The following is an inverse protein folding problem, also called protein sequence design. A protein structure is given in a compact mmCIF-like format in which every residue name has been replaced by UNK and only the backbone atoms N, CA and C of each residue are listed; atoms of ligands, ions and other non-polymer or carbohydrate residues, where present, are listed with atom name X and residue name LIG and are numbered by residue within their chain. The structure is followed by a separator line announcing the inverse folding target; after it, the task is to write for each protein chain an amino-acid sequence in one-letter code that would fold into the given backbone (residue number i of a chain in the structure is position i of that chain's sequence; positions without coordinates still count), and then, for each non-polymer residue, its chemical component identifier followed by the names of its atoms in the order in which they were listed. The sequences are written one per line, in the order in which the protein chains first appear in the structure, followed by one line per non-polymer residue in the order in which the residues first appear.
data_IF_198446613144
#
_entry.id   IF_198446613144
#
_cell.length_a   1.000
_cell.length_b   1.000
_cell.length_c   1.000
_cell.angle_alpha   90.00
_cell.angle_beta   90.00
_cell.angle_gamma   90.00
#
_symmetry.space_group_name_H-M   'P 1'
#
loop_
_entity.id
_entity.type
_entity.pdbx_description
1 polymer ?
#
# COMPACT_ATOMS: atom_id res chain seq x y z
N UNK A 1 38.42 -2.35 -70.56
CA UNK A 1 37.96 -3.09 -69.51
C UNK A 1 37.54 -2.37 -68.22
N UNK A 2 36.60 -2.04 -68.05
CA UNK A 2 36.69 -1.44 -66.85
C UNK A 2 36.03 -2.41 -65.70
N UNK A 3 36.63 -2.25 -64.86
CA UNK A 3 35.90 -3.37 -63.69
C UNK A 3 35.56 -2.43 -62.53
N UNK A 4 33.95 -2.92 -62.81
CA UNK A 4 32.57 -2.30 -61.32
C UNK A 4 33.04 -3.04 -60.35
N UNK A 5 33.86 -2.03 -58.88
CA UNK A 5 33.48 -3.17 -58.11
C UNK A 5 32.45 -2.74 -57.05
N UNK A 6 31.20 -3.10 -57.43
CA UNK A 6 30.21 -3.63 -56.45
C UNK A 6 30.55 -3.85 -54.96
N UNK A 7 30.92 -2.72 -54.04
CA UNK A 7 30.78 -2.67 -52.69
C UNK A 7 29.19 -2.93 -51.79
N UNK A 8 29.24 -3.89 -52.11
CA UNK A 8 28.40 -4.82 -50.85
C UNK A 8 28.12 -4.00 -50.04
N UNK A 9 27.40 -3.06 -49.31
CA UNK A 9 27.31 -2.46 -47.65
C UNK A 9 26.55 -3.64 -47.21
N UNK A 10 27.07 -4.39 -47.07
CA UNK A 10 26.47 -4.96 -45.47
C UNK A 10 25.60 -4.02 -44.20
N UNK A 11 24.68 -3.68 -44.61
CA UNK A 11 23.90 -3.27 -43.67
C UNK A 11 23.83 -4.26 -42.30
N UNK A 12 24.66 -4.62 -41.28
CA UNK A 12 24.01 -5.40 -40.59
C UNK A 12 22.91 -4.51 -39.54
N UNK A 13 21.78 -5.08 -39.51
CA UNK A 13 20.32 -4.58 -39.16
C UNK A 13 21.20 -4.46 -37.56
N UNK A 14 21.29 -3.55 -36.67
CA UNK A 14 21.69 -3.61 -35.44
C UNK A 14 20.15 -4.04 -34.93
N UNK A 15 19.88 -5.03 -34.92
CA UNK A 15 18.64 -5.98 -34.25
C UNK A 15 18.84 -4.98 -32.65
N UNK A 16 18.05 -3.84 -32.53
CA UNK A 16 17.31 -2.96 -31.32
C UNK A 16 16.42 -4.39 -30.68
N UNK A 17 17.54 -5.02 -29.80
CA UNK A 17 16.79 -6.19 -28.95
C UNK A 17 15.30 -5.22 -28.39
N UNK A 18 14.40 -5.71 -28.77
CA UNK A 18 13.14 -4.97 -27.73
C UNK A 18 13.12 -5.72 -26.67
N UNK A 19 13.10 -4.80 -25.43
CA UNK A 19 12.97 -5.41 -24.04
C UNK A 19 12.12 -5.73 -24.43
N UNK A 20 12.16 -7.25 -23.39
CA UNK A 20 10.42 -8.29 -23.12
C UNK A 20 9.52 -7.46 -21.82
N UNK A 21 8.58 -7.94 -21.84
CA UNK A 21 7.59 -7.86 -20.63
C UNK A 21 8.28 -8.06 -19.14
N UNK A 22 9.37 -9.28 -19.05
CA UNK A 22 10.02 -9.53 -18.31
C UNK A 22 10.83 -8.85 -17.96
N UNK A 23 11.56 -8.75 -18.56
CA UNK A 23 13.24 -7.78 -19.02
C UNK A 23 12.70 -6.36 -18.14
N UNK A 24 11.34 -5.55 -18.64
CA UNK A 24 11.21 -4.23 -18.45
C UNK A 24 10.55 -4.69 -16.67
N UNK A 25 10.02 -5.12 -16.25
CA UNK A 25 9.44 -5.86 -15.11
C UNK A 25 10.13 -5.62 -14.10
N UNK A 26 11.25 -6.54 -14.39
CA UNK A 26 12.36 -7.05 -13.45
C UNK A 26 13.38 -6.03 -13.41
N UNK A 27 13.88 -4.77 -14.05
CA UNK A 27 14.79 -3.36 -14.21
C UNK A 27 13.31 -2.76 -13.49
N UNK A 28 12.33 -2.60 -13.22
CA UNK A 28 11.33 -1.43 -12.69
C UNK A 28 11.71 -2.14 -11.37
N UNK A 29 11.75 -3.16 -10.67
CA UNK A 29 11.86 -3.50 -9.05
C UNK A 29 12.98 -3.47 -8.92
N UNK A 30 14.04 -3.81 -9.54
CA UNK A 30 15.40 -2.87 -9.48
C UNK A 30 15.54 -1.43 -9.33
N UNK A 31 14.65 -0.06 -9.88
CA UNK A 31 14.69 1.01 -10.23
C UNK A 31 13.86 0.72 -9.05
N UNK A 32 13.19 0.79 -8.21
CA UNK A 32 12.36 0.34 -6.59
C UNK A 32 12.99 0.21 -5.87
N UNK A 33 13.71 -0.60 -5.84
CA UNK A 33 14.55 -1.00 -4.67
C UNK A 33 16.36 0.05 -4.60
N UNK A 34 16.13 0.91 -5.81
CA UNK A 34 17.21 2.02 -5.63
C UNK A 34 16.41 3.03 -5.33
N UNK A 35 15.46 3.35 -5.17
CA UNK A 35 14.61 4.61 -5.22
C UNK A 35 14.66 5.51 -6.58
N UNK A 36 14.70 5.17 -7.34
CA UNK A 36 15.07 5.34 -9.19
C UNK A 36 13.47 5.43 -9.16
N UNK A 37 12.37 6.16 -8.33
CA UNK A 37 11.16 6.17 -9.00
C UNK A 37 10.33 6.31 -10.35
N UNK A 38 10.88 7.82 -10.57
CA UNK A 38 9.97 8.11 -12.30
C UNK A 38 10.71 7.03 -12.89
N UNK A 39 11.83 6.72 -13.04
CA UNK A 39 12.59 5.30 -14.33
C UNK A 39 11.63 3.99 -14.14
N UNK A 40 11.52 3.88 -12.33
CA UNK A 40 10.46 2.81 -12.44
C UNK A 40 9.10 2.88 -12.97
N UNK A 41 8.62 4.42 -12.50
CA UNK A 41 7.26 4.08 -13.32
C UNK A 41 7.34 4.16 -15.20
N UNK A 42 8.43 4.98 -15.41
CA UNK A 42 8.68 4.22 -17.10
C UNK A 42 8.75 3.34 -17.74
N UNK A 43 9.45 2.44 -16.84
CA UNK A 43 9.71 0.81 -17.23
C UNK A 43 8.40 0.48 -17.17
N UNK A 44 7.28 0.29 -16.06
CA UNK A 44 6.40 -0.42 -15.20
C UNK A 44 5.02 0.09 -16.56
N UNK A 45 5.19 1.39 -17.10
CA UNK A 45 4.25 1.72 -18.21
C UNK A 45 4.67 1.06 -19.22
N UNK A 46 6.16 1.34 -19.67
CA UNK A 46 6.52 0.28 -20.69
C UNK A 46 5.61 -1.30 -21.74
N UNK A 47 6.16 -2.23 -19.77
CA UNK A 47 5.71 -3.37 -19.93
C UNK A 47 4.05 -3.94 -19.99
N UNK A 48 3.47 -2.86 -18.95
CA UNK A 48 1.72 -2.89 -19.06
C UNK A 48 1.60 -2.42 -20.52
N UNK A 49 1.79 -1.58 -21.35
CA UNK A 49 1.60 -1.22 -22.81
C UNK A 49 2.18 -2.69 -23.90
N UNK A 50 3.43 -3.45 -23.49
CA UNK A 50 3.32 -4.94 -24.16
C UNK A 50 2.72 -5.55 -24.00
N UNK A 51 2.10 -6.10 -22.60
CA UNK A 51 0.99 -7.26 -22.85
C UNK A 51 0.18 -6.51 -21.56
N UNK A 52 -1.22 -6.27 -22.34
CA UNK A 52 -2.02 -5.42 -21.19
C UNK A 52 -3.08 -6.50 -20.75
N UNK A 53 -3.32 -7.58 -21.22
CA UNK A 53 -4.25 -8.94 -20.77
C UNK A 53 -2.98 -9.37 -19.88
N UNK A 54 -1.95 -9.55 -19.69
CA UNK A 54 -0.93 -10.46 -19.09
C UNK A 54 -1.50 -10.54 -17.62
N UNK A 55 -1.99 -12.19 -17.18
CA UNK A 55 -2.09 -12.01 -15.70
C UNK A 55 -1.28 -11.69 -14.44
N UNK A 56 -0.26 -11.37 -15.01
CA UNK A 56 0.72 -10.25 -14.09
C UNK A 56 0.62 -9.19 -13.80
N UNK A 57 -0.30 -8.62 -14.56
CA UNK A 57 -0.33 -7.54 -14.58
C UNK A 57 -0.65 -6.68 -13.13
N UNK A 58 -1.72 -7.20 -12.36
CA UNK A 58 -1.80 -7.37 -11.01
C UNK A 58 -0.92 -7.22 -9.88
N UNK A 59 0.45 -7.29 -10.24
CA UNK A 59 1.38 -7.11 -9.25
C UNK A 59 2.60 -5.43 -9.97
N UNK A 60 2.55 -5.71 -11.58
CA UNK A 60 2.73 -4.64 -12.31
C UNK A 60 2.00 -3.16 -11.50
N UNK A 61 0.68 -3.33 -11.87
CA UNK A 61 0.14 -1.85 -11.19
C UNK A 61 -0.31 -1.98 -9.94
N UNK A 62 0.32 -2.74 -8.95
CA UNK A 62 0.64 -2.64 -7.76
C UNK A 62 2.19 -1.95 -7.34
N UNK A 63 2.80 -2.54 -8.28
CA UNK A 63 4.23 -1.82 -8.48
C UNK A 63 3.95 -0.19 -8.47
N UNK A 64 3.02 0.13 -9.98
CA UNK A 64 3.14 1.24 -9.90
C UNK A 64 2.35 2.47 -9.56
N UNK A 65 1.39 1.49 -8.35
CA UNK A 65 0.65 2.57 -7.50
C UNK A 65 1.51 2.63 -6.13
N UNK A 66 2.63 2.07 -5.85
CA UNK A 66 3.70 2.08 -4.85
C UNK A 66 4.21 3.20 -5.28
N UNK A 67 4.72 3.15 -6.96
CA UNK A 67 5.71 4.17 -7.05
C UNK A 67 5.12 5.63 -7.65
N UNK A 68 3.98 5.60 -7.90
CA UNK A 68 3.40 6.76 -7.50
C UNK A 68 2.42 7.66 -6.34
N UNK A 69 2.81 6.70 -5.72
CA UNK A 69 2.17 7.41 -3.83
C UNK A 69 3.66 7.62 -3.56
N UNK A 70 5.34 6.90 -3.94
CA UNK A 70 6.00 8.07 -3.37
C UNK A 70 6.78 8.72 -4.44
N UNK A 71 5.91 9.21 -5.06
CA UNK A 71 6.50 10.43 -6.18
C UNK A 71 5.36 11.46 -5.37
N UNK A 72 4.12 11.08 -4.47
CA UNK A 72 2.96 12.01 -4.44
C UNK A 72 2.14 12.18 -5.17
N UNK A 73 1.52 11.40 -5.95
CA UNK A 73 0.81 11.04 -7.18
C UNK A 73 -0.15 10.30 -7.08
N UNK A 74 -0.95 10.78 -5.49
CA UNK A 74 -2.09 9.97 -4.99
C UNK A 74 -3.11 9.57 -5.95
N UNK A 75 -3.80 10.37 -6.68
CA UNK A 75 -4.80 10.14 -7.70
C UNK A 75 -4.22 8.91 -8.75
N UNK A 76 -3.19 9.17 -9.03
CA UNK A 76 -2.69 8.18 -10.67
C UNK A 76 -2.33 6.56 -9.58
N UNK A 77 -2.18 6.71 -8.58
CA UNK A 77 -1.92 5.41 -7.41
C UNK A 77 -3.18 4.98 -6.85
N UNK A 78 -4.25 5.52 -6.73
CA UNK A 78 -5.00 4.99 -6.51
C UNK A 78 -5.97 4.15 -7.49
N UNK A 79 -5.87 4.76 -8.57
CA UNK A 79 -6.24 4.06 -10.07
C UNK A 79 -5.29 3.30 -10.52
N UNK A 80 -3.91 3.29 -10.51
CA UNK A 80 -2.73 1.87 -10.34
C UNK A 80 -3.16 0.53 -9.95
N UNK A 81 -3.62 1.03 -8.51
CA UNK A 81 -3.96 0.41 -7.43
C UNK A 81 -5.58 -0.54 -7.69
N UNK A 82 -6.25 0.16 -8.31
CA UNK A 82 -7.75 0.03 -8.67
C UNK A 82 -7.44 -1.08 -10.17
N UNK A 83 -6.58 -0.91 -11.06
CA UNK A 83 -6.50 -1.55 -12.04
C UNK A 83 -5.97 -2.85 -11.41
N UNK A 84 -5.11 -2.83 -10.39
CA UNK A 84 -4.69 -3.68 -10.07
C UNK A 84 -5.66 -4.55 -8.95
N UNK A 85 -6.22 -4.55 -8.59
CA UNK A 85 -7.37 -5.22 -8.12
C UNK A 85 -8.61 -5.80 -8.99
N UNK A 86 -8.56 -5.16 -10.27
CA UNK A 86 -9.38 -5.92 -11.35
C UNK A 86 -8.59 -6.77 -11.62
N UNK A 87 -7.17 -7.60 -11.58
CA UNK A 87 -6.93 -8.96 -11.79
C UNK A 87 -6.56 -9.39 -10.54
N UNK A 88 -6.67 -9.03 -9.10
CA UNK A 88 -6.69 -9.69 -8.18
C UNK A 88 -7.45 -8.90 -6.64
N UNK A 89 -9.21 -9.42 -7.35
CA UNK A 89 -10.11 -8.51 -6.61
C UNK A 89 -9.55 -8.62 -5.01
N UNK A 90 -9.21 -10.02 -4.57
CA UNK A 90 -9.41 -9.98 -3.21
C UNK A 90 -7.66 -10.23 -2.24
N UNK A 91 -6.61 -9.59 -3.52
CA UNK A 91 -5.69 -9.03 -2.94
C UNK A 91 -5.29 -8.09 -1.50
N UNK A 92 -5.13 -8.78 -0.50
CA UNK A 92 -5.35 -7.95 0.63
C UNK A 92 -4.08 -6.79 0.87
N UNK A 93 -2.16 -6.61 0.21
CA UNK A 93 -1.97 -6.09 0.29
C UNK A 93 -2.74 -4.83 -0.99
N UNK A 94 -2.80 -5.20 -1.59
CA UNK A 94 -3.50 -4.01 -2.59
C UNK A 94 -4.76 -3.38 -2.29
N UNK A 95 -5.28 -4.15 -1.29
CA UNK A 95 -6.30 -3.46 -0.32
C UNK A 95 -5.94 -2.62 0.64
N UNK A 96 -4.70 -2.89 1.20
CA UNK A 96 -4.34 -2.40 2.56
C UNK A 96 -3.73 -1.20 1.92
N UNK A 97 -3.31 -1.25 0.86
CA UNK A 97 -1.80 -0.33 0.17
C UNK A 97 -3.15 1.24 -0.33
N UNK A 98 -4.18 0.72 -0.83
CA UNK A 98 -5.28 1.67 -1.24
C UNK A 98 -5.39 2.08 -0.33
N UNK A 99 -6.69 1.73 0.80
CA UNK A 99 -6.71 2.10 1.77
C UNK A 99 -6.15 3.36 2.77
N UNK A 100 -4.97 2.92 2.90
CA UNK A 100 -3.85 3.61 2.87
C UNK A 100 -4.09 5.56 2.07
N UNK A 101 -3.90 5.36 1.54
CA UNK A 101 -3.65 6.54 0.32
C UNK A 101 -5.03 6.96 0.42
N UNK A 102 -6.08 6.42 0.67
CA UNK A 102 -7.60 7.25 1.08
C UNK A 102 -7.25 7.58 2.57
N UNK A 103 -7.26 7.05 3.38
CA UNK A 103 -6.35 7.55 4.86
C UNK A 103 -5.58 8.74 4.83
N UNK A 104 -4.64 8.89 3.74
CA UNK A 104 -4.07 9.94 3.66
C UNK A 104 -4.48 11.10 2.94
N UNK A 105 -5.20 11.01 2.17
CA UNK A 105 -5.85 11.90 1.18
C UNK A 105 -7.72 12.41 1.64
N UNK A 106 -7.69 11.89 3.10
CA UNK A 106 -9.45 12.08 3.70
C UNK A 106 -10.48 11.71 3.39
N UNK A 107 -10.30 10.43 2.37
CA UNK A 107 -10.88 9.95 1.54
C UNK A 107 -11.47 8.64 2.70
N UNK A 108 -12.19 8.75 4.05
CA UNK A 108 -12.08 7.48 4.79
C UNK A 108 -13.40 6.45 5.09
N UNK A 109 -14.23 7.27 3.96
CA UNK A 109 -14.73 6.18 3.47
C UNK A 109 -14.94 5.02 2.93
N UNK A 110 -13.77 5.43 1.46
CA UNK A 110 -13.23 4.42 0.90
C UNK A 110 -12.24 3.30 1.87
N UNK A 111 -11.15 3.89 2.52
CA UNK A 111 -11.13 3.10 3.46
C UNK A 111 -11.17 2.12 4.13
N UNK A 112 -12.32 2.76 4.74
CA UNK A 112 -13.17 2.25 5.61
C UNK A 112 -13.80 0.50 4.55
N UNK A 113 -14.38 1.01 3.44
CA UNK A 113 -14.56 -0.10 2.72
C UNK A 113 -13.66 -0.94 2.39
N UNK A 114 -12.19 -0.43 1.99
CA UNK A 114 -11.63 -1.55 1.49
C UNK A 114 -10.62 -2.19 2.50
N UNK A 115 -10.62 -1.89 4.32
CA UNK A 115 -10.26 -2.09 5.50
C UNK A 115 -11.54 -3.68 5.57
N UNK A 116 -12.82 -3.25 5.65
CA UNK A 116 -13.73 -4.11 5.49
C UNK A 116 -13.86 -5.63 5.09
N UNK A 117 -13.31 -5.26 3.50
CA UNK A 117 -12.86 -6.45 2.36
C UNK A 117 -11.30 -6.97 2.80
N UNK A 118 -10.29 -5.92 3.58
CA UNK A 118 -9.36 -7.01 4.24
C UNK A 118 -9.71 -8.28 5.69
N UNK A 119 -10.99 -7.36 6.11
CA UNK A 119 -11.79 -8.26 7.13
C UNK A 119 -12.11 -9.33 6.89
N UNK A 120 -13.16 -9.05 6.07
CA UNK A 120 -13.73 -10.34 5.06
C UNK A 120 -12.86 -11.51 4.58
N UNK A 121 -11.27 -11.44 4.02
CA UNK A 121 -10.71 -12.33 4.00
C UNK A 121 -9.78 -12.56 5.11
N UNK A 122 -9.32 -11.98 5.38
CA UNK A 122 -8.23 -11.70 6.98
C UNK A 122 -8.83 -11.21 8.01
N UNK A 123 -9.59 -12.06 8.83
CA UNK A 123 -10.64 -11.49 10.09
C UNK A 123 -9.28 -11.34 11.26
N UNK A 124 -7.98 -11.62 11.21
CA UNK A 124 -6.66 -11.30 12.46
C UNK A 124 -6.36 -10.34 11.40
N UNK A 125 -6.54 -9.43 10.49
CA UNK A 125 -5.20 -8.85 9.96
C UNK A 125 -5.42 -6.94 11.28
N UNK A 126 -3.87 -7.55 11.62
CA UNK A 126 -4.00 -6.19 13.16
C UNK A 126 -4.48 -4.89 12.15
N UNK A 127 -3.32 -4.48 11.22
CA UNK A 127 -3.59 -2.93 10.37
C UNK A 127 -4.96 -2.67 10.45
N UNK A 128 -5.70 -3.77 9.21
CA UNK A 128 -6.67 -3.09 9.40
C UNK A 128 -8.18 -2.75 10.12
N UNK A 129 -7.72 -3.94 11.63
CA UNK A 129 -8.49 -4.09 12.52
C UNK A 129 -7.95 -2.54 13.19
N UNK A 130 -6.83 -2.07 13.54
CA UNK A 130 -6.67 -1.08 14.07
C UNK A 130 -6.99 0.36 13.16
N UNK A 131 -7.32 0.23 12.06
CA UNK A 131 -7.22 1.46 10.96
C UNK A 131 -9.13 1.61 10.59
N UNK A 132 -9.60 0.70 11.00
CA UNK A 132 -11.04 0.55 11.29
C UNK A 132 -11.66 0.73 12.18
N UNK A 133 -10.62 0.80 13.28
CA UNK A 133 -11.18 1.16 15.04
C UNK A 133 -11.11 2.65 15.15
N UNK A 134 -10.05 3.33 14.34
CA UNK A 134 -9.47 4.40 14.23
C UNK A 134 -10.52 5.49 12.89
N UNK A 135 -11.16 4.92 12.14
CA UNK A 135 -12.13 5.30 11.14
C UNK A 135 -13.53 5.29 12.21
N UNK A 136 -13.99 4.20 13.25
CA UNK A 136 -14.93 4.39 13.57
C UNK A 136 -15.18 5.86 14.79
N UNK A 137 -13.87 5.61 15.19
CA UNK A 137 -13.62 6.96 16.13
C UNK A 137 -14.10 8.32 15.85
N UNK A 138 -13.52 8.11 14.59
CA UNK A 138 -14.06 9.63 13.77
C UNK A 138 -15.08 9.68 13.27
N UNK A 139 -15.88 8.57 13.48
CA UNK A 139 -17.74 8.19 12.91
C UNK A 139 -18.52 8.46 14.93
N UNK A 140 -17.53 8.36 15.58
CA UNK A 140 -18.26 8.89 17.18
C UNK A 140 -18.53 7.01 17.20
N UNK A 141 -18.61 6.25 16.52
CA UNK A 141 -19.29 5.00 16.74
C UNK A 141 -18.61 3.99 17.29
N UNK A 142 -17.85 4.63 18.68
CA UNK A 142 -17.08 3.66 19.57
C UNK A 142 -17.81 2.61 20.53
N UNK A 143 -18.66 1.88 20.44
CA UNK A 143 -19.08 0.59 20.65
C UNK A 143 -17.98 -0.48 19.33
N UNK A 144 -18.36 0.09 18.25
CA UNK A 144 -17.83 -0.58 17.10
C UNK A 144 -16.61 -0.80 17.79
N UNK A 145 -15.49 0.66 17.57
CA UNK A 145 -14.06 0.81 17.48
C UNK A 145 -13.77 0.01 18.69
N UNK A 146 -14.05 -0.11 19.83
CA UNK A 146 -14.22 -0.75 20.92
C UNK A 146 -13.67 -3.02 20.43
N UNK A 147 -14.73 -2.68 19.69
CA UNK A 147 -15.09 -4.56 19.37
C UNK A 147 -13.69 -4.82 18.35
N UNK A 148 -13.05 -3.41 17.92
CA UNK A 148 -11.96 -4.13 16.80
C UNK A 148 -10.62 -3.91 17.96
N UNK A 149 -10.51 -2.89 18.39
CA UNK A 149 -9.14 -2.60 18.97
C UNK A 149 -9.15 -3.66 20.70
N UNK A 150 -10.50 -4.22 20.82
CA UNK A 150 -10.42 -5.62 21.90
C UNK A 150 -9.77 -6.75 20.75
N UNK A 151 -10.21 -6.74 20.07
CA UNK A 151 -9.68 -8.13 18.64
C UNK A 151 -8.03 -8.09 18.30
N UNK A 152 -7.97 -6.52 18.06
CA UNK A 152 -6.27 -6.57 17.97
C UNK A 152 -5.67 -6.69 19.46
N UNK A 153 -6.12 -6.31 20.50
CA UNK A 153 -5.40 -6.64 21.69
C UNK A 153 -5.34 -7.98 22.06
N UNK A 154 -6.39 -8.81 21.81
CA UNK A 154 -6.56 -10.67 22.09
C UNK A 154 -5.61 -10.77 20.74
N UNK A 155 -5.22 -10.54 19.45
CA UNK A 155 -3.94 -10.68 18.84
C UNK A 155 -2.71 -10.74 18.88
N UNK A 156 -2.53 -9.46 19.54
CA UNK A 156 -1.12 -8.74 20.26
C UNK A 156 -1.33 -7.84 20.98
N UNK A 157 -1.60 -8.46 22.18
CA UNK A 157 -1.72 -7.96 23.95
C UNK A 157 -0.90 -6.55 23.67
N UNK A 158 0.73 -6.43 23.34
CA UNK A 158 1.72 -5.52 23.65
C UNK A 158 1.41 -4.60 22.54
N UNK A 159 0.59 -4.76 21.50
CA UNK A 159 0.71 -3.48 20.43
C UNK A 159 0.02 -2.01 21.09
N UNK A 160 1.66 -1.51 20.97
CA UNK A 160 1.47 -0.10 21.01
C UNK A 160 0.19 0.48 20.60
N UNK A 161 0.09 0.97 19.17
CA UNK A 161 -0.97 1.35 18.61
C UNK A 161 -2.23 0.58 19.22
N UNK A 162 -2.32 -0.49 18.80
CA UNK A 162 -3.77 -0.65 20.00
C UNK A 162 -3.85 -0.22 20.98
N UNK A 163 -2.88 -0.50 21.78
CA UNK A 163 -3.17 0.50 23.41
C UNK A 163 -3.53 1.89 23.91
N UNK A 164 -2.58 2.28 22.74
CA UNK A 164 -3.00 3.93 23.10
C UNK A 164 -3.84 4.29 22.07
N UNK A 165 -4.43 3.31 20.94
CA UNK A 165 -6.20 3.47 20.08
C UNK A 165 -6.90 3.63 21.43
N UNK A 166 -7.14 2.01 22.43
CA UNK A 166 -7.73 2.50 23.27
C UNK A 166 -7.61 3.16 24.33
N UNK A 167 -6.58 3.82 24.68
CA UNK A 167 -7.00 5.13 25.59
C UNK A 167 -7.13 6.20 25.01
N UNK A 168 -7.06 6.21 23.77
CA UNK A 168 -7.92 7.53 23.22
C UNK A 168 -9.55 7.24 23.38
N UNK A 169 -9.72 6.16 22.67
CA UNK A 169 -11.19 5.90 22.61
C UNK A 169 -11.68 6.00 24.01
N UNK A 170 -11.14 5.39 25.09
CA UNK A 170 -11.55 6.00 26.63
C UNK A 170 -11.87 7.39 26.88
N UNK A 171 -11.09 7.88 26.44
CA UNK A 171 -10.79 9.35 26.29
C UNK A 171 -11.98 9.98 25.58
N UNK A 172 -12.64 9.54 24.42
CA UNK A 172 -13.40 10.20 24.05
C UNK A 172 -15.01 9.65 24.46
N UNK A 173 -14.54 8.52 25.19
CA UNK A 173 -16.27 8.01 26.00
C UNK A 173 -15.86 9.27 27.44
N UNK A 174 -15.23 9.84 27.98
CA UNK A 174 -15.00 10.12 28.66
C UNK A 174 -14.61 9.61 29.87
N UNK A 175 -14.28 8.62 29.90
CA UNK A 175 -13.30 7.43 31.04
C UNK A 175 -12.16 7.52 30.80
N UNK A 176 -11.79 8.92 31.87
CA UNK A 176 -10.98 9.00 32.17
C UNK A 176 -9.73 8.57 32.91
N UNK A 177 -10.20 7.76 33.65
CA UNK A 177 -9.59 6.82 34.98
C UNK A 177 -9.15 5.76 33.91
N UNK A 178 -9.49 4.98 32.69
CA UNK A 178 -9.72 4.06 32.02
C UNK A 178 -8.32 4.42 31.06
N UNK A 179 -7.95 5.22 30.48
CA UNK A 179 -7.42 5.70 29.96
C UNK A 179 -5.91 5.97 30.60
N UNK A 180 -5.66 6.81 31.62
CA UNK A 180 -5.08 6.91 32.23
C UNK A 180 -4.16 5.58 33.09
N UNK A 181 -5.11 4.65 33.48
CA UNK A 181 -4.87 3.18 33.85
C UNK A 181 -3.45 2.90 32.46
N UNK A 182 -4.20 2.45 31.00
CA UNK A 182 -3.54 2.18 29.87
C UNK A 182 -2.06 2.80 29.48
N UNK A 183 -2.36 4.18 29.43
CA UNK A 183 -1.10 5.32 29.27
C UNK A 183 -0.06 4.65 30.20
N UNK A 184 -0.62 4.99 31.64
CA UNK A 184 0.63 4.46 32.64
C UNK A 184 1.09 3.46 33.10
N UNK A 185 0.50 2.20 32.19
CA UNK A 185 0.79 1.03 32.08
C UNK A 185 2.43 0.94 31.08
N UNK A 186 1.95 1.75 29.68
CA UNK A 186 2.58 2.18 28.81
C UNK A 186 3.90 2.70 29.12
N UNK A 187 3.50 3.65 29.72
CA UNK A 187 5.07 4.57 30.42
C UNK A 187 5.68 4.17 31.20
N UNK A 188 5.56 3.29 32.06
CA UNK A 188 6.52 2.11 32.96
C UNK A 188 7.26 1.27 31.89
N UNK A 189 6.33 0.69 30.60
CA UNK A 189 7.49 -0.06 29.64
C UNK A 189 8.14 0.91 29.08
N UNK A 190 7.97 2.06 28.61
CA UNK A 190 8.52 3.13 27.36
C UNK A 190 8.41 4.79 28.29
N UNK A 191 9.46 4.99 29.35
CA UNK A 191 9.64 5.97 29.85
C UNK A 191 9.79 7.11 29.44
N UNK A 192 10.62 6.97 27.95
CA UNK A 192 10.88 7.47 27.14
C UNK A 192 10.20 7.85 26.41
N UNK A 193 9.16 7.79 26.09
CA UNK A 193 7.82 7.79 24.89
C UNK A 193 7.34 9.40 25.46
N UNK A 194 7.52 10.62 24.71
CA UNK A 194 7.05 11.71 24.94
C UNK A 194 5.61 11.61 24.77
N UNK A 195 5.22 10.99 24.09
CA UNK A 195 3.85 10.70 23.35
C UNK A 195 2.61 10.25 23.90
N UNK A 196 3.28 9.87 25.07
CA UNK A 196 2.32 9.51 26.40
C UNK A 196 1.90 10.14 28.03
N UNK A 197 2.25 11.14 27.56
CA UNK A 197 2.64 12.13 28.24
C UNK A 197 1.80 13.79 27.78
#
# INVERSE_FOLDING_TARGET
MVRIIIALLFCFPVALSAQTYQQLSEKAIECIEKDSFHRAEELLLQALKLEPKNAKNALLFSNLGLVQRRLGEYDKALESYSFALNFAPLAVPILLDRAAIYMETGRTDRAYTDYCRVLDEDKQNKEALLMRAYIYILRRDYPAARIDYNRLLELDPQSYSGRLGLATLEQKEEKFRESLDILNKMIVETPEDATLY
#
